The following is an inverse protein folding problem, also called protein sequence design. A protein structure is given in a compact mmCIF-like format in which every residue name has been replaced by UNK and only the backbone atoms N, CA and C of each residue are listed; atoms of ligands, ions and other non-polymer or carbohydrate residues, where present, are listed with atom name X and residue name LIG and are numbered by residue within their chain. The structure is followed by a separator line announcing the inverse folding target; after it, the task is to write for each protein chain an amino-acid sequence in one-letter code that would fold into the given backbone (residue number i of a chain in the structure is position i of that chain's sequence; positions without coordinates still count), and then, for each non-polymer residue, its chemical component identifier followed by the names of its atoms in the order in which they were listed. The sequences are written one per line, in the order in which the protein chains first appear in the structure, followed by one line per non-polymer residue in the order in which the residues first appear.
data_IF_240652845994
#
_entry.id   IF_240652845994
#
_cell.length_a   1.000
_cell.length_b   1.000
_cell.length_c   1.000
_cell.angle_alpha   90.00
_cell.angle_beta   90.00
_cell.angle_gamma   90.00
#
_symmetry.space_group_name_H-M   'P 1'
#
loop_
_entity.id
_entity.type
_entity.pdbx_description
1 polymer ?
#
# COMPACT_ATOMS: atom_id res chain seq x y z
N UNK A 1 -12.60 17.80 4.53
CA UNK A 1 -13.56 16.82 4.40
C UNK A 1 -13.39 15.52 4.91
N UNK A 2 -14.07 15.25 4.92
CA UNK A 2 -14.18 13.92 6.47
C UNK A 2 -13.73 12.45 5.45
N UNK A 3 -13.14 11.32 5.95
CA UNK A 3 -13.46 9.66 5.13
C UNK A 3 -14.88 9.77 4.83
N UNK A 4 -15.54 9.86 5.60
CA UNK A 4 -17.55 9.77 5.39
C UNK A 4 -17.73 10.30 4.02
N UNK A 5 -16.99 11.36 3.30
CA UNK A 5 -17.13 11.88 2.09
C UNK A 5 -16.98 10.99 0.84
N UNK A 6 -15.63 9.95 1.36
CA UNK A 6 -14.85 9.44 0.51
C UNK A 6 -15.11 7.84 0.22
N UNK A 7 -15.85 7.70 1.54
CA UNK A 7 -17.24 6.63 1.34
C UNK A 7 -18.18 6.34 0.60
N UNK A 8 -18.73 7.39 0.99
CA UNK A 8 -19.88 7.87 -0.04
C UNK A 8 -19.49 7.89 -1.55
N UNK A 9 -18.72 8.34 -1.70
CA UNK A 9 -17.72 8.66 -2.92
C UNK A 9 -17.51 7.24 -3.79
N UNK A 10 -17.07 6.25 -3.02
CA UNK A 10 -17.01 4.57 -3.08
C UNK A 10 -18.30 3.83 -3.74
N UNK A 11 -18.88 3.93 -2.61
CA UNK A 11 -20.74 3.76 -2.97
C UNK A 11 -21.41 3.90 -3.92
N UNK A 12 -21.12 5.50 -4.34
CA UNK A 12 -21.81 5.81 -5.58
C UNK A 12 -20.98 6.09 -6.95
N UNK A 13 -20.11 5.52 -6.92
CA UNK A 13 -19.11 5.07 -8.01
C UNK A 13 -18.69 7.06 -8.95
N UNK A 14 -18.60 7.45 -7.78
CA UNK A 14 -17.93 8.71 -8.03
C UNK A 14 -16.76 9.10 -7.81
N UNK A 15 -16.00 9.88 -8.90
CA UNK A 15 -14.45 10.49 -8.97
C UNK A 15 -14.52 11.39 -8.11
N UNK A 16 -13.15 11.23 -8.10
CA UNK A 16 -12.42 11.70 -7.05
C UNK A 16 -11.07 13.18 -7.43
N UNK A 17 -11.12 14.16 -7.00
CA UNK A 17 -9.81 15.19 -7.36
C UNK A 17 -9.54 15.86 -6.48
N UNK A 18 -8.58 15.38 -6.24
CA UNK A 18 -7.44 16.12 -4.76
C UNK A 18 -5.96 16.28 -5.49
N UNK A 19 -5.06 17.11 -4.57
CA UNK A 19 -4.02 17.18 -4.27
C UNK A 19 -3.13 16.63 -3.61
N UNK A 20 -1.85 15.95 -4.20
CA UNK A 20 -1.44 15.17 -3.67
C UNK A 20 0.36 15.55 -3.44
N UNK A 21 0.95 15.39 -1.97
CA UNK A 21 2.04 15.97 -1.74
C UNK A 21 2.67 14.62 -1.79
N UNK A 22 3.89 14.78 -3.02
CA UNK A 22 4.96 13.66 -3.09
C UNK A 22 6.37 14.26 -2.43
N UNK A 23 6.50 13.01 -1.54
CA UNK A 23 8.05 12.80 -1.24
C UNK A 23 9.36 12.44 -2.46
N UNK A 24 9.17 11.89 -3.35
CA UNK A 24 9.91 11.77 -4.23
C UNK A 24 9.75 12.59 -5.51
N UNK A 25 11.16 13.08 -5.74
CA UNK A 25 11.07 13.99 -6.95
C UNK A 25 11.23 15.43 -6.38
N UNK A 26 11.98 16.49 -5.43
CA UNK A 26 11.07 17.60 -5.34
C UNK A 26 10.11 18.31 -4.90
N UNK A 27 9.65 17.34 -3.61
CA UNK A 27 8.48 18.02 -3.03
C UNK A 27 7.23 18.50 -3.71
N UNK A 28 6.77 17.64 -4.99
CA UNK A 28 6.01 18.42 -6.45
C UNK A 28 4.45 17.60 -5.57
N UNK A 29 3.62 18.83 -5.59
CA UNK A 29 2.39 18.83 -5.44
C UNK A 29 1.36 18.55 -6.98
N UNK A 30 0.91 17.36 -6.59
CA UNK A 30 0.27 16.87 -8.15
C UNK A 30 -1.44 16.72 -7.98
N UNK A 31 -2.02 17.36 -9.28
CA UNK A 31 -3.68 17.07 -9.00
C UNK A 31 -3.90 15.41 -9.60
N UNK A 32 -4.64 14.72 -9.20
CA UNK A 32 -5.20 13.52 -9.17
C UNK A 32 -6.74 13.66 -9.42
N UNK A 33 -7.07 12.63 -10.76
CA UNK A 33 -8.21 12.46 -10.59
C UNK A 33 -8.65 11.23 -10.95
N UNK A 34 -9.36 10.27 -10.00
CA UNK A 34 -9.51 9.07 -9.86
C UNK A 34 -10.38 8.38 -9.56
N UNK A 35 -11.18 7.14 -10.00
CA UNK A 35 -12.44 6.01 -9.61
C UNK A 35 -12.13 6.01 -8.24
N UNK A 36 -11.79 6.27 -7.10
CA UNK A 36 -11.64 5.50 -5.49
C UNK A 36 -12.83 4.57 -5.34
N UNK A 37 -11.82 3.13 -5.52
CA UNK A 37 -12.04 1.77 -4.90
C UNK A 37 -12.30 1.40 -3.57
N UNK A 38 -11.69 1.83 -3.23
CA UNK A 38 -11.56 1.42 -1.58
C UNK A 38 -10.60 1.92 -0.63
N UNK A 39 -10.54 2.32 1.22
CA UNK A 39 -10.03 2.84 1.47
C UNK A 39 -9.37 1.52 2.65
N UNK A 40 -8.49 1.23 3.03
CA UNK A 40 -7.91 0.65 3.41
C UNK A 40 -7.07 1.24 4.71
N UNK A 41 -7.13 0.90 5.45
CA UNK A 41 -6.29 1.46 7.13
C UNK A 41 -4.96 0.05 7.40
N UNK A 42 -3.98 0.45 6.94
CA UNK A 42 -2.69 -0.09 7.24
C UNK A 42 -1.21 0.59 8.15
N UNK A 43 -1.04 0.07 9.12
CA UNK A 43 -0.04 0.42 9.98
C UNK A 43 -0.45 1.45 10.31
N UNK A 44 -1.52 1.66 11.32
CA UNK A 44 -2.27 3.18 11.26
C UNK A 44 -2.51 4.33 11.10
N UNK A 45 -2.74 3.67 9.21
CA UNK A 45 -2.08 4.65 8.17
C UNK A 45 -3.69 4.67 7.12
N UNK A 46 -4.22 5.81 7.19
CA UNK A 46 -5.50 5.33 5.83
C UNK A 46 -4.73 6.02 4.61
N UNK A 47 -5.30 4.58 3.59
CA UNK A 47 -5.19 4.62 2.20
C UNK A 47 -5.86 4.56 1.29
N UNK A 48 -6.15 5.44 0.26
CA UNK A 48 -7.54 5.75 -0.75
C UNK A 48 -6.76 4.81 -1.74
N UNK A 49 -7.30 3.76 -2.20
CA UNK A 49 -7.41 2.89 -3.42
C UNK A 49 -8.03 3.05 -4.44
N UNK A 50 -7.10 3.48 -5.90
CA UNK A 50 -8.50 3.99 -7.20
C UNK A 50 -7.73 4.03 -8.05
N UNK A 51 -8.50 3.69 -9.34
CA UNK A 51 -8.28 3.46 -10.84
C UNK A 51 -7.91 4.98 -10.94
N UNK A 52 -6.46 4.74 -11.34
CA UNK A 52 -5.82 6.49 -12.45
C UNK A 52 -6.07 6.20 -13.89
N UNK A 53 -7.30 6.90 -14.31
CA UNK A 53 -7.78 7.07 -15.27
C UNK A 53 -6.96 6.99 -16.88
N UNK A 54 -5.89 8.40 -16.34
CA UNK A 54 -4.80 8.85 -17.24
C UNK A 54 -4.05 7.85 -17.40
N UNK A 55 -3.25 7.19 -16.40
CA UNK A 55 -2.16 5.61 -16.66
C UNK A 55 -3.03 4.60 -16.59
N UNK A 56 -4.10 4.09 -16.33
CA UNK A 56 -4.94 2.53 -16.72
C UNK A 56 -4.11 2.47 -15.73
N UNK A 57 -4.38 1.99 -14.28
CA UNK A 57 -3.49 1.42 -13.43
C UNK A 57 -4.31 1.73 -12.13
N UNK A 58 -3.69 1.22 -11.44
CA UNK A 58 -4.86 0.97 -9.36
C UNK A 58 -3.20 1.89 -9.17
N UNK A 59 -3.64 2.96 -8.07
CA UNK A 59 -2.64 3.77 -7.49
C UNK A 59 -3.39 3.55 -6.38
N UNK A 60 -1.99 3.64 -5.03
CA UNK A 60 -2.56 3.61 -3.95
C UNK A 60 -1.83 4.90 -3.20
N UNK A 61 -2.36 5.78 -2.48
CA UNK A 61 -2.41 7.09 -2.00
C UNK A 61 -3.13 7.45 -0.67
N UNK A 62 -1.54 7.42 0.29
CA UNK A 62 -1.68 7.86 1.76
C UNK A 62 -2.38 8.87 2.04
N UNK A 63 -3.55 8.77 2.66
CA UNK A 63 -4.15 10.20 2.40
C UNK A 63 -3.56 10.86 4.47
N UNK A 64 -2.63 10.87 4.74
CA UNK A 64 -1.69 11.76 5.51
C UNK A 64 -0.50 13.03 4.49
N UNK A 65 -0.60 12.68 2.85
CA UNK A 65 -0.34 13.42 1.75
C UNK A 65 -1.11 14.17 1.20
N UNK A 66 -2.49 14.06 1.15
CA UNK A 66 -3.85 14.74 0.88
C UNK A 66 -4.14 15.66 1.40
N UNK A 67 -3.59 16.72 0.02
CA UNK A 67 -3.95 18.08 0.36
C UNK A 67 -5.38 18.94 0.60
N UNK A 68 -5.79 18.43 -0.71
CA UNK A 68 -7.35 19.02 -0.90
C UNK A 68 -7.80 17.82 -1.60
N UNK A 69 -9.11 17.47 -1.14
CA UNK A 69 -9.98 16.66 -2.04
C UNK A 69 -11.73 17.15 -2.64
N UNK A 70 -12.22 16.73 -3.44
CA UNK A 70 -13.31 17.04 -4.11
C UNK A 70 -13.83 15.77 -4.45
N UNK A 71 -15.15 15.94 -4.34
CA UNK A 71 -15.94 14.90 -5.20
C UNK A 71 -16.68 15.40 -6.37
N UNK A 72 -16.76 14.86 -7.36
CA UNK A 72 -16.97 15.30 -8.37
C UNK A 72 -18.56 14.67 -9.02
N UNK A 73 -19.30 15.37 -9.50
CA UNK A 73 -20.48 14.89 -9.52
C UNK A 73 -20.35 13.63 -10.99
N UNK A 74 -19.16 13.59 -11.35
CA UNK A 74 -18.55 12.54 -12.80
C UNK A 74 -18.69 11.10 -11.87
N UNK A 75 -19.35 10.05 -12.30
CA UNK A 75 -19.27 8.79 -12.20
C UNK A 75 -18.16 8.23 -13.10
N UNK A 76 -17.58 6.84 -12.27
CA UNK A 76 -16.93 5.89 -12.98
C UNK A 76 -17.71 4.37 -12.67
N UNK A 77 -16.92 3.45 -13.72
CA UNK A 77 -17.31 2.29 -13.84
C UNK A 77 -15.91 1.64 -13.28
N UNK A 78 -16.63 1.00 -11.87
CA UNK A 78 -15.63 0.07 -11.17
C UNK A 78 -15.45 -1.04 -12.13
N UNK A 79 -14.35 -1.75 -12.61
CA UNK A 79 -13.63 -3.08 -12.88
C UNK A 79 -13.68 -4.27 -11.82
N UNK A 80 -14.13 -5.33 -11.71
CA UNK A 80 -13.79 -6.15 -10.79
C UNK A 80 -12.31 -6.50 -10.80
N UNK A 81 -11.73 -6.22 -9.38
CA UNK A 81 -10.36 -6.19 -9.19
C UNK A 81 -10.53 -6.79 -8.06
N UNK A 82 -9.60 -7.64 -7.51
CA UNK A 82 -9.35 -8.50 -6.74
C UNK A 82 -8.15 -7.95 -6.00
N UNK A 83 -8.53 -6.58 -4.68
CA UNK A 83 -7.17 -6.17 -3.85
C UNK A 83 -6.35 -6.81 -3.59
N UNK A 84 -6.92 -7.97 -2.77
CA UNK A 84 -6.31 -9.18 -2.31
C UNK A 84 -5.44 -9.49 -3.06
N UNK A 85 -5.60 -10.07 -4.20
CA UNK A 85 -4.73 -10.36 -5.00
C UNK A 85 -3.17 -9.83 -5.45
N UNK A 86 -3.98 -7.91 -5.39
CA UNK A 86 -3.08 -7.52 -5.79
C UNK A 86 -1.80 -6.96 -4.84
N UNK A 87 -2.21 -7.07 -3.58
CA UNK A 87 -1.13 -6.63 -2.03
C UNK A 87 -0.53 -8.01 -1.71
N UNK A 88 -1.38 -9.00 -2.33
CA UNK A 88 -1.10 -11.08 -1.44
C UNK A 88 0.63 -10.49 -1.51
N UNK A 89 1.34 -10.38 -2.32
CA UNK A 89 3.21 -10.52 -2.65
C UNK A 89 3.30 -9.41 -2.63
N UNK A 90 3.24 -8.10 -1.52
CA UNK A 90 3.31 -7.42 -1.22
C UNK A 90 3.50 -7.23 0.79
N UNK A 91 4.76 -6.69 1.15
CA UNK A 91 4.34 -6.15 2.69
C UNK A 91 3.10 -5.56 3.32
N UNK A 92 3.08 -4.84 2.12
CA UNK A 92 1.68 -3.65 2.70
C UNK A 92 0.78 -3.43 1.11
N UNK A 93 0.67 -1.95 1.07
CA UNK A 93 0.01 -1.61 0.10
C UNK A 93 0.28 -1.04 -0.68
N UNK A 94 1.73 -0.83 -0.68
CA UNK A 94 2.67 -0.10 -1.83
C UNK A 94 2.78 -1.17 -3.12
N UNK A 95 2.50 -1.27 -4.09
CA UNK A 95 2.29 -1.98 -5.31
C UNK A 95 2.91 -1.27 -6.59
N UNK A 96 4.56 -1.49 -6.91
CA UNK A 96 5.47 -0.55 -7.85
C UNK A 96 5.34 -1.72 -9.08
N UNK A 97 4.70 -1.91 -9.95
CA UNK A 97 5.08 -2.66 -11.03
C UNK A 97 6.60 -3.10 -11.49
N UNK A 98 7.33 -2.09 -11.37
CA UNK A 98 8.92 -1.65 -11.61
C UNK A 98 9.78 -2.43 -10.62
N UNK A 99 9.29 -2.89 -9.51
CA UNK A 99 10.38 -3.41 -8.40
C UNK A 99 9.70 -4.44 -8.72
N UNK A 100 10.98 -5.39 -8.89
CA UNK A 100 11.02 -6.67 -8.53
C UNK A 100 11.13 -7.87 -7.50
N UNK A 101 10.97 -9.24 -7.35
CA UNK A 101 11.16 -9.82 -5.91
C UNK A 101 12.16 -10.11 -5.78
N UNK A 102 12.73 -10.00 -4.51
CA UNK A 102 13.90 -10.24 -4.02
C UNK A 102 13.76 -11.37 -3.01
N UNK A 103 14.90 -12.44 -3.07
CA UNK A 103 14.76 -13.03 -1.92
C UNK A 103 15.83 -12.01 -0.59
N UNK A 104 15.27 -12.20 0.50
CA UNK A 104 15.59 -11.32 1.53
C UNK A 104 15.69 -12.02 3.06
N UNK A 105 16.99 -11.89 3.50
CA UNK A 105 17.27 -12.92 4.91
C UNK A 105 17.18 -11.59 5.69
N UNK A 106 16.55 -11.66 6.73
CA UNK A 106 16.47 -10.80 7.94
C UNK A 106 17.26 -11.59 9.08
N UNK A 107 17.62 -10.90 9.74
CA UNK A 107 18.94 -11.06 11.44
C UNK A 107 18.28 -10.90 11.84
N UNK A 108 17.93 -11.36 13.76
CA UNK A 108 17.71 -11.07 14.20
C UNK A 108 18.33 -11.66 15.17
N UNK A 109 18.37 -10.69 16.77
CA UNK A 109 18.83 -11.29 17.92
C UNK A 109 17.83 -12.71 17.96
N UNK A 110 17.92 -13.49 18.69
CA UNK A 110 17.06 -14.41 19.50
C UNK A 110 15.45 -13.72 20.00
N UNK A 111 15.86 -12.77 20.56
CA UNK A 111 14.47 -12.19 21.46
C UNK A 111 13.49 -11.60 20.30
N UNK A 112 14.57 -10.97 19.40
CA UNK A 112 13.54 -10.37 18.47
C UNK A 112 13.27 -11.14 17.41
N UNK A 113 13.47 -12.18 17.12
CA UNK A 113 13.82 -13.02 16.04
C UNK A 113 12.06 -14.29 16.04
N UNK A 114 12.30 -14.34 17.93
CA UNK A 114 10.85 -14.98 18.47
C UNK A 114 9.58 -13.81 18.13
N UNK A 115 9.58 -12.58 18.39
CA UNK A 115 8.67 -11.81 17.91
C UNK A 115 7.92 -11.79 16.86
N UNK A 116 9.08 -11.16 15.90
CA UNK A 116 9.10 -11.66 14.04
C UNK A 116 8.43 -12.82 13.90
N UNK A 117 9.00 -14.05 13.99
CA UNK A 117 8.33 -15.23 13.84
C UNK A 117 6.95 -15.50 14.48
N UNK A 118 6.20 -14.27 15.14
CA UNK A 118 4.72 -14.49 15.54
C UNK A 118 4.31 -13.57 14.67
N UNK A 119 4.95 -12.55 13.83
CA UNK A 119 4.43 -11.28 13.62
C UNK A 119 4.17 -11.60 11.57
N UNK A 120 4.23 -12.55 11.28
CA UNK A 120 4.27 -13.10 9.79
C UNK A 120 4.07 -11.87 8.96
N UNK A 121 5.67 -11.21 8.62
CA UNK A 121 5.53 -10.48 7.71
C UNK A 121 5.24 -10.76 6.46
N UNK A 122 5.28 -11.94 5.79
CA UNK A 122 4.63 -12.31 4.62
C UNK A 122 4.52 -13.54 4.58
N UNK A 123 3.47 -13.73 3.66
CA UNK A 123 3.06 -15.63 3.55
C UNK A 123 4.04 -16.61 3.03
N UNK A 124 5.00 -15.57 2.30
CA UNK A 124 6.61 -16.54 1.87
C UNK A 124 7.54 -16.94 3.44
N UNK A 125 7.14 -16.35 4.89
CA UNK A 125 8.29 -16.28 5.60
C UNK A 125 8.64 -17.65 6.17
N UNK A 126 9.82 -17.95 6.43
CA UNK A 126 10.24 -19.26 6.77
C UNK A 126 11.63 -18.78 7.44
N UNK A 127 11.91 -20.02 8.51
CA UNK A 127 13.58 -19.82 8.93
C UNK A 127 13.90 -20.83 8.49
N UNK A 128 15.48 -19.96 8.04
CA UNK A 128 16.62 -20.20 7.44
C UNK A 128 17.56 -20.82 8.50
N UNK A 129 17.94 -20.39 9.41
CA UNK A 129 18.92 -20.94 10.56
C UNK A 129 18.28 -20.37 12.02
N UNK A 130 18.85 -21.14 12.81
CA UNK A 130 18.65 -20.94 14.33
C UNK A 130 20.14 -21.04 15.18
N UNK A 131 20.73 -19.88 16.03
CA UNK A 131 21.53 -20.26 16.54
C UNK A 131 21.22 -19.56 17.62
N UNK A 132 22.19 -19.57 18.81
CA UNK A 132 22.17 -19.49 20.02
C UNK A 132 21.97 -17.92 20.61
N UNK A 133 22.32 -16.92 19.41
CA UNK A 133 22.11 -15.46 20.05
C UNK A 133 21.30 -14.89 18.62
N UNK A 134 21.40 -15.64 17.38
CA UNK A 134 20.30 -15.51 15.95
C UNK A 134 19.39 -15.88 15.52
N UNK A 135 18.17 -15.67 15.04
CA UNK A 135 17.50 -16.03 14.01
C UNK A 135 17.50 -15.42 12.56
N UNK A 136 17.66 -16.50 11.77
CA UNK A 136 17.76 -15.69 10.61
C UNK A 136 16.39 -16.29 9.67
N UNK A 137 15.70 -15.10 9.19
CA UNK A 137 14.05 -15.43 8.74
C UNK A 137 14.29 -14.92 7.05
N UNK A 138 14.02 -15.81 6.84
CA UNK A 138 14.00 -15.72 4.82
C UNK A 138 12.16 -15.45 4.05
N UNK A 139 12.48 -14.48 3.40
CA UNK A 139 10.91 -14.36 2.87
C UNK A 139 10.94 -13.71 1.31
N UNK A 140 10.07 -13.69 0.39
CA UNK A 140 10.21 -13.09 -0.94
C UNK A 140 9.34 -12.42 -0.90
N UNK A 141 9.57 -11.09 -1.45
CA UNK A 141 8.90 -9.79 -1.44
C UNK A 141 9.69 -8.76 -2.59
N UNK A 142 8.95 -7.93 -2.71
CA UNK A 142 8.92 -6.68 -3.44
C UNK A 142 9.66 -5.61 -2.51
N UNK A 143 11.12 -4.86 -2.42
CA UNK A 143 11.64 -4.21 -1.64
C UNK A 143 10.39 -2.80 -1.85
N UNK A 144 9.52 -2.81 -1.27
CA UNK A 144 8.75 -1.13 -1.11
C UNK A 144 9.21 -0.53 -0.04
N UNK A 145 8.88 0.96 0.00
CA UNK A 145 9.57 2.08 0.95
C UNK A 145 8.43 1.64 2.58
N UNK A 146 7.29 0.84 2.36
CA UNK A 146 6.10 0.14 3.76
C UNK A 146 7.41 -0.88 3.83
N UNK A 147 8.14 -1.50 3.63
CA UNK A 147 9.05 -2.77 3.88
C UNK A 147 10.34 -2.49 4.81
N UNK A 148 10.96 -0.99 4.38
CA UNK A 148 12.58 -0.86 4.68
C UNK A 148 11.94 -0.20 5.93
N UNK A 149 10.66 0.81 6.22
CA UNK A 149 10.77 1.76 7.24
C UNK A 149 9.46 1.71 8.39
#
# INVERSE_FOLDING_TARGET
MSLWDLTEAIKKHLVVKFEYFKFYNREEVVTYEIGPYHLEEFEHRWYLIGWDRKFKVIKTFGMGRVLSLLVLSKHFYPKEINLHDKFKDCYGIVDDPEILFEEIELLFEEVQGEDIKSLHLHATQCILYKEPSVIAIGLTNKITYDFIM
#
